data_IF_689749417513
#
_entry.id   IF_689749417513
#
_cell.length_a   1.000
_cell.length_b   1.000
_cell.length_c   1.000
_cell.angle_alpha   90.00
_cell.angle_beta   90.00
_cell.angle_gamma   90.00
#
_symmetry.space_group_name_H-M   'P 1'
#
loop_
_entity.id
_entity.type
_entity.pdbx_description
1 polymer ?
#
# COMPACT_ATOMS: atom_id res chain seq x y z
N UNK A 1 21.51 3.75 2.76
CA UNK A 1 19.75 3.51 3.43
C UNK A 1 19.92 3.69 4.56
N UNK A 2 18.43 4.76 4.84
CA UNK A 2 18.48 5.41 5.91
C UNK A 2 18.05 4.80 7.16
N UNK A 3 18.26 5.43 8.42
CA UNK A 3 18.02 4.44 9.30
C UNK A 3 16.86 3.49 9.54
N UNK A 4 15.72 3.84 8.94
CA UNK A 4 14.49 3.16 9.14
C UNK A 4 14.53 1.65 8.08
N UNK A 5 15.07 2.15 7.17
CA UNK A 5 15.71 0.97 6.07
C UNK A 5 16.45 -0.32 6.42
N UNK A 6 17.41 0.76 7.34
CA UNK A 6 18.65 -0.30 7.64
C UNK A 6 18.16 -1.56 8.96
N UNK A 7 17.02 -0.94 9.66
CA UNK A 7 15.94 -1.76 10.70
C UNK A 7 15.40 -2.60 9.86
N UNK A 8 14.66 -2.49 9.03
CA UNK A 8 13.48 -3.09 8.14
C UNK A 8 14.48 -4.01 6.89
N UNK A 9 15.46 -4.23 6.84
CA UNK A 9 15.92 -4.88 6.01
C UNK A 9 16.84 -5.71 6.89
N UNK A 10 17.12 -5.39 8.47
CA UNK A 10 17.38 -6.79 9.29
C UNK A 10 16.58 -7.48 9.59
N UNK A 11 15.09 -6.73 10.07
CA UNK A 11 14.21 -7.49 10.32
C UNK A 11 13.48 -8.69 9.05
N UNK A 12 13.72 -8.10 7.87
CA UNK A 12 13.38 -9.07 6.42
C UNK A 12 14.33 -10.49 6.58
N UNK A 13 15.86 -9.79 6.80
CA UNK A 13 16.90 -11.18 6.93
C UNK A 13 16.54 -12.09 8.02
N UNK A 14 16.11 -11.50 9.42
CA UNK A 14 15.93 -11.89 10.51
C UNK A 14 14.71 -13.29 10.29
N UNK A 15 13.83 -12.68 9.78
CA UNK A 15 12.32 -13.18 9.79
C UNK A 15 12.83 -14.17 8.27
N UNK A 16 13.53 -14.21 7.70
CA UNK A 16 13.67 -15.04 6.15
C UNK A 16 12.18 -14.68 5.10
N UNK A 17 12.49 -12.86 5.24
CA UNK A 17 11.66 -12.66 4.32
C UNK A 17 11.97 -12.55 2.83
N UNK A 18 11.83 -13.01 1.85
CA UNK A 18 12.62 -13.05 0.84
C UNK A 18 11.54 -12.39 -0.21
N UNK A 19 10.24 -11.99 -0.22
CA UNK A 19 9.43 -11.79 -1.44
C UNK A 19 9.19 -10.39 -1.92
N UNK A 20 10.47 -9.30 -0.41
CA UNK A 20 10.79 -8.11 -1.39
C UNK A 20 11.92 -7.96 -2.77
N UNK A 21 11.47 -7.10 -3.29
CA UNK A 21 12.86 -6.59 -4.27
C UNK A 21 13.17 -5.19 -3.40
N UNK A 22 14.37 -4.31 -3.29
CA UNK A 22 14.24 -3.08 -2.93
C UNK A 22 15.16 -2.34 -4.03
N UNK A 23 15.08 -1.02 -3.97
CA UNK A 23 15.75 -0.17 -4.44
C UNK A 23 15.92 1.63 -3.42
N UNK A 24 17.41 1.67 -3.07
CA UNK A 24 17.59 3.58 -2.44
C UNK A 24 17.84 4.43 -3.74
N UNK A 25 16.81 5.45 -3.58
CA UNK A 25 16.78 5.95 -4.67
C UNK A 25 18.01 6.77 -4.61
N UNK A 26 18.61 7.04 -3.31
CA UNK A 26 19.84 8.37 -3.35
C UNK A 26 19.18 9.28 -3.30
N UNK A 27 18.37 9.71 -3.07
CA UNK A 27 18.28 11.44 -3.04
C UNK A 27 18.20 11.87 -1.62
N UNK A 28 17.15 13.85 -1.72
CA UNK A 28 17.69 14.18 -0.78
C UNK A 28 17.13 13.92 0.97
N UNK A 29 16.01 12.86 0.20
CA UNK A 29 15.05 12.19 1.48
C UNK A 29 15.37 10.90 2.00
N UNK A 30 16.40 10.70 1.18
CA UNK A 30 17.02 9.44 1.83
C UNK A 30 15.99 7.78 1.63
N UNK A 31 15.27 7.95 0.18
CA UNK A 31 13.94 7.28 0.11
C UNK A 31 14.79 5.65 -0.26
N UNK A 32 13.77 4.92 0.48
CA UNK A 32 14.08 3.54 -0.17
C UNK A 32 12.31 2.53 -0.09
N UNK A 33 12.63 1.92 -1.10
CA UNK A 33 10.85 1.36 -1.78
C UNK A 33 11.53 -0.36 -1.61
N UNK A 34 10.80 -0.84 -0.96
CA UNK A 34 10.76 -2.11 -1.08
C UNK A 34 9.27 -2.76 -2.10
N UNK A 35 9.45 -3.64 -2.70
CA UNK A 35 8.63 -4.01 -3.45
C UNK A 35 7.72 -5.19 -3.56
N UNK A 36 6.91 -5.49 -3.65
CA UNK A 36 6.01 -7.25 -3.53
C UNK A 36 4.96 -7.40 -4.31
N UNK A 37 4.69 -8.15 -4.92
CA UNK A 37 2.97 -8.38 -4.70
C UNK A 37 2.43 -8.93 -4.56
N UNK A 38 1.08 -8.97 -4.74
CA UNK A 38 -0.17 -9.78 -4.00
C UNK A 38 -1.01 -10.28 -4.91
N UNK A 39 -1.06 -11.25 -4.70
CA UNK A 39 -2.62 -11.82 -5.96
C UNK A 39 -3.70 -12.01 -5.33
N UNK A 40 -4.10 -11.69 -6.27
CA UNK A 40 -5.34 -11.52 -5.95
C UNK A 40 -7.11 -11.95 -7.09
N UNK A 41 -7.66 -12.85 -6.81
CA UNK A 41 -9.08 -12.99 -7.85
C UNK A 41 -9.32 -12.18 -8.73
N UNK A 42 -8.86 -10.97 -8.41
CA UNK A 42 -8.97 -9.83 -9.77
C UNK A 42 -8.06 -9.53 -11.12
N UNK A 43 -6.68 -9.50 -10.13
CA UNK A 43 -5.18 -8.89 -10.56
C UNK A 43 -4.34 -9.41 -9.79
N UNK A 44 -3.06 -9.16 -9.93
CA UNK A 44 -1.91 -8.89 -9.07
C UNK A 44 -1.77 -7.38 -8.90
N UNK A 45 -1.81 -7.37 -7.49
CA UNK A 45 -1.27 -5.97 -7.18
C UNK A 45 -0.07 -6.00 -6.16
N UNK A 46 0.57 -4.47 -6.64
CA UNK A 46 1.54 -3.79 -6.14
C UNK A 46 1.53 -3.54 -4.92
N UNK A 47 2.96 -4.34 -4.42
CA UNK A 47 2.73 -3.74 -3.00
C UNK A 47 3.47 -2.83 -2.68
N UNK A 48 3.88 -1.46 -1.80
CA UNK A 48 5.22 -1.21 -1.55
C UNK A 48 5.42 -0.61 0.13
N UNK A 49 6.74 -0.74 0.47
CA UNK A 49 7.10 -0.04 1.69
C UNK A 49 7.82 1.01 1.55
N UNK A 50 7.64 2.00 1.73
CA UNK A 50 8.58 3.48 1.70
C UNK A 50 8.77 3.97 2.67
N UNK A 51 10.05 4.12 2.82
CA UNK A 51 10.63 4.38 3.96
C UNK A 51 11.85 5.75 3.49
N UNK A 52 11.96 6.89 4.44
CA UNK A 52 12.68 7.95 4.13
C UNK A 52 13.40 8.33 5.55
N UNK A 53 13.61 9.75 5.46
CA UNK A 53 14.05 10.26 6.77
C UNK A 53 13.06 11.03 7.21
N UNK A 54 11.99 11.47 6.87
CA UNK A 54 10.56 12.04 7.45
C UNK A 54 10.28 11.10 8.44
N UNK A 55 9.05 11.70 9.58
CA UNK A 55 8.50 10.53 10.26
C UNK A 55 7.49 9.87 10.35
N UNK A 56 7.29 10.30 8.47
CA UNK A 56 6.30 9.25 7.69
C UNK A 56 6.90 7.89 7.19
N UNK A 57 6.09 6.77 7.09
CA UNK A 57 6.67 5.50 6.45
C UNK A 57 5.21 5.10 6.01
N UNK A 58 5.41 4.36 5.05
CA UNK A 58 4.39 4.56 4.26
C UNK A 58 4.30 2.55 3.71
N UNK A 59 3.05 2.38 4.08
CA UNK A 59 2.58 0.86 3.21
C UNK A 59 1.59 1.47 1.95
N UNK A 60 1.88 1.25 0.71
CA UNK A 60 0.94 1.22 -0.40
C UNK A 60 0.62 -0.29 -0.80
N UNK A 61 -0.91 -0.09 -1.00
CA UNK A 61 -0.97 -1.48 -1.83
C UNK A 61 -2.18 -0.71 -3.36
N UNK A 62 -1.46 -1.34 -4.53
CA UNK A 62 -2.38 -0.14 -5.09
C UNK A 62 -3.51 -1.42 -5.76
N UNK A 63 -4.81 -1.11 -5.61
CA UNK A 63 -6.13 -2.12 -5.52
C UNK A 63 -6.21 -2.09 -6.86
N UNK A 64 -5.96 -1.29 -7.55
CA UNK A 64 -6.47 -1.03 -9.13
C UNK A 64 -5.62 -0.35 -9.76
N UNK A 65 -4.46 -1.42 -10.65
CA UNK A 65 -3.47 -0.66 -11.46
C UNK A 65 -3.86 -0.41 -12.91
N UNK A 66 -4.08 0.97 -12.78
CA UNK A 66 -4.54 1.94 -14.18
C UNK A 66 -6.23 1.31 -15.05
N UNK A 67 -7.17 0.69 -13.46
CA UNK A 67 -8.23 0.41 -13.80
C UNK A 67 -9.36 1.34 -13.38
N UNK A 68 -9.34 2.97 -13.43
CA UNK A 68 -9.87 3.31 -12.71
C UNK A 68 -10.35 3.81 -14.78
N UNK A 69 -11.24 4.11 -14.42
CA UNK A 69 -12.29 4.70 -15.57
C UNK A 69 -13.34 5.64 -15.47
N UNK A 70 -13.53 6.74 -16.67
CA UNK A 70 -14.81 7.21 -16.44
C UNK A 70 -16.23 6.32 -15.92
N UNK A 71 -16.35 5.73 -16.38
CA UNK A 71 -17.69 4.41 -16.01
C UNK A 71 -17.74 4.33 -14.85
N UNK A 72 -16.58 3.94 -14.10
CA UNK A 72 -16.09 3.16 -12.74
C UNK A 72 -16.19 4.21 -11.77
N UNK A 73 -16.03 5.24 -12.24
CA UNK A 73 -15.24 7.01 -11.03
C UNK A 73 -16.28 6.88 -9.87
N UNK A 74 -17.90 6.86 -10.67
CA UNK A 74 -18.75 6.97 -9.09
C UNK A 74 -18.81 6.12 -7.96
N UNK A 75 -18.54 4.85 -8.54
CA UNK A 75 -19.00 3.45 -7.52
C UNK A 75 -17.97 3.65 -7.15
N UNK A 76 -16.08 3.90 -7.59
CA UNK A 76 -15.35 3.29 -6.76
C UNK A 76 -15.04 4.87 -5.73
N UNK A 77 -15.15 5.91 -5.83
CA UNK A 77 -15.24 7.18 -5.22
C UNK A 77 -16.54 6.72 -4.07
N UNK A 78 -17.63 6.08 -4.22
CA UNK A 78 -18.61 5.76 -3.41
C UNK A 78 -17.46 4.48 -2.30
N UNK A 79 -17.11 3.55 -2.51
CA UNK A 79 -16.09 2.76 -2.07
C UNK A 79 -15.33 3.54 -0.71
N UNK A 80 -14.43 3.91 -1.66
CA UNK A 80 -13.60 4.96 -1.02
C UNK A 80 -14.21 5.44 0.38
N UNK A 81 -14.82 6.83 0.11
CA UNK A 81 -15.94 7.02 1.09
C UNK A 81 -16.49 6.61 2.13
N UNK A 82 -16.67 5.43 2.18
CA UNK A 82 -17.28 4.52 3.00
C UNK A 82 -16.24 3.66 3.77
N UNK A 83 -15.07 2.84 2.52
CA UNK A 83 -13.59 2.59 3.77
C UNK A 83 -13.35 3.34 4.52
N UNK A 84 -12.62 4.43 3.68
CA UNK A 84 -12.41 5.71 4.85
C UNK A 84 -13.05 6.29 6.22
N UNK A 85 -14.18 5.92 6.10
CA UNK A 85 -14.73 5.94 7.21
C UNK A 85 -14.91 4.88 8.48
N UNK A 86 -14.59 4.00 7.66
CA UNK A 86 -14.63 2.82 8.43
C UNK A 86 -13.73 2.12 9.14
N UNK A 87 -12.14 2.22 8.10
CA UNK A 87 -11.01 1.88 8.84
C UNK A 87 -10.45 3.20 9.27
N UNK A 88 -9.69 2.95 10.44
CA UNK A 88 -9.54 3.74 11.28
C UNK A 88 -7.66 4.11 10.52
N UNK A 89 -7.10 3.33 10.34
CA UNK A 89 -5.78 3.54 9.07
C UNK A 89 -5.36 3.31 8.07
N UNK A 90 -6.64 3.25 7.28
CA UNK A 90 -6.65 3.50 5.74
C UNK A 90 -7.00 4.47 4.85
N UNK A 91 -5.93 4.87 3.91
CA UNK A 91 -6.45 6.12 3.23
C UNK A 91 -6.78 5.60 1.33
N UNK A 92 -7.67 5.42 1.59
CA UNK A 92 -8.04 5.47 -0.42
C UNK A 92 -7.69 6.39 -1.10
N UNK A 93 -7.08 6.28 -2.27
CA UNK A 93 -7.79 7.71 -2.86
C UNK A 93 -7.55 6.83 -4.82
N UNK A 94 -7.79 7.62 -5.82
CA UNK A 94 -7.18 7.49 -6.41
C UNK A 94 -6.72 8.60 -7.08
N UNK A 95 -5.48 8.08 -7.63
CA UNK A 95 -4.48 9.26 -8.30
C UNK A 95 -4.93 8.97 -10.09
N UNK A 96 -4.99 10.64 -10.29
CA UNK A 96 -5.45 10.53 -11.31
C UNK A 96 -4.54 10.74 -13.08
N UNK A 97 -3.23 10.76 -12.27
CA UNK A 97 -2.32 10.72 -13.17
C UNK A 97 -2.14 9.18 -13.85
N UNK A 98 -2.39 8.27 -13.09
CA UNK A 98 -1.82 7.20 -13.36
C UNK A 98 -3.46 6.25 -13.63
N UNK A 99 -4.61 6.89 -13.23
CA UNK A 99 -5.71 5.90 -13.35
C UNK A 99 -5.94 4.90 -12.12
N UNK A 100 -5.20 5.08 -11.05
CA UNK A 100 -4.82 3.80 -10.62
C UNK A 100 -5.60 4.30 -8.74
N UNK A 101 -6.39 3.28 -8.33
CA UNK A 101 -7.17 2.93 -6.78
C UNK A 101 -5.70 2.11 -6.10
N UNK A 102 -5.43 3.37 -4.89
CA UNK A 102 -4.48 2.81 -3.79
C UNK A 102 -4.81 2.73 -2.39
N UNK A 103 -3.75 2.12 -1.54
CA UNK A 103 -4.77 2.51 -0.36
C UNK A 103 -3.56 2.08 0.27
N UNK A 104 -3.12 3.52 1.35
CA UNK A 104 -2.13 3.30 1.78
C UNK A 104 -2.30 3.89 3.30
N UNK A 105 -1.89 2.81 4.04
CA UNK A 105 -1.28 3.00 5.52
C UNK A 105 -0.09 3.80 6.31
N UNK A 106 -0.44 4.72 6.75
CA UNK A 106 0.89 5.84 7.57
C UNK A 106 1.06 5.51 8.98
N UNK A 107 2.96 5.35 8.73
CA UNK A 107 2.69 4.76 10.11
C UNK A 107 3.74 5.84 10.68
N UNK A 108 3.75 6.82 11.69
CA UNK A 108 4.82 7.96 12.10
C UNK A 108 5.37 7.65 13.12
N UNK A 109 6.40 7.80 13.13
CA UNK A 109 7.67 7.54 14.03
C UNK A 109 9.24 8.52 13.83
N UNK A 110 9.31 8.73 14.66
CA UNK A 110 11.16 8.96 14.98
C UNK A 110 11.57 7.69 14.76
N UNK A 111 13.07 8.21 14.00
CA UNK A 111 14.34 7.18 13.44
C UNK A 111 14.55 6.01 14.76
N UNK A 112 14.82 6.52 15.91
CA UNK A 112 15.44 5.18 16.90
C UNK A 112 13.81 5.42 17.69
N UNK A 113 12.64 5.67 17.09
CA UNK A 113 11.34 4.35 17.80
C UNK A 113 10.47 3.44 16.41
N UNK A 114 11.09 3.51 15.51
CA UNK A 114 10.48 2.70 13.83
C UNK A 114 10.99 1.21 14.50
N UNK A 115 9.91 0.78 14.51
CA UNK A 115 9.75 -0.80 15.04
C UNK A 115 9.27 -1.34 13.75
N UNK A 116 10.30 -2.60 13.20
CA UNK A 116 10.02 -2.89 12.06
C UNK A 116 8.84 -4.38 11.78
N UNK A 117 8.51 -4.67 13.38
CA UNK A 117 7.69 -5.74 13.43
C UNK A 117 6.20 -5.49 13.42
N UNK A 118 6.06 -3.82 13.94
CA UNK A 118 4.92 -3.28 13.60
C UNK A 118 4.60 -2.36 11.91
N UNK A 119 5.63 -2.03 11.42
CA UNK A 119 5.72 -2.10 10.18
C UNK A 119 4.94 -3.18 9.65
N UNK A 120 5.63 -4.48 9.80
CA UNK A 120 5.14 -5.47 9.14
C UNK A 120 3.90 -6.30 9.37
N UNK A 121 3.00 -6.18 10.54
CA UNK A 121 2.02 -6.08 10.88
C UNK A 121 0.91 -4.84 10.08
N UNK A 122 1.26 -3.62 9.89
CA UNK A 122 0.35 -3.06 8.91
C UNK A 122 0.62 -3.45 8.02
N UNK A 123 1.44 -3.76 7.31
CA UNK A 123 1.42 -4.89 6.07
C UNK A 123 0.19 -5.98 5.87
N UNK A 124 0.40 -6.33 6.64
CA UNK A 124 -0.33 -7.77 6.83
C UNK A 124 -2.02 -7.32 6.98
N UNK A 125 -1.90 -6.44 7.79
CA UNK A 125 -3.43 -5.68 7.81
C UNK A 125 -4.10 -5.35 6.51
N UNK A 126 -3.10 -4.69 5.86
CA UNK A 126 -3.62 -4.21 4.48
C UNK A 126 -3.88 -5.53 3.38
N UNK A 127 -3.37 -6.69 3.46
CA UNK A 127 -3.52 -7.90 2.98
C UNK A 127 -4.71 -8.43 3.13
N UNK A 128 -4.89 -8.49 4.01
CA UNK A 128 -6.15 -9.11 5.23
C UNK A 128 -7.39 -8.23 4.57
N UNK A 129 -7.53 -7.03 3.99
CA UNK A 129 -8.61 -6.23 3.26
C UNK A 129 -8.58 -6.81 2.11
N UNK A 130 -8.19 -7.65 1.09
CA UNK A 130 -8.42 -7.83 -0.22
C UNK A 130 -9.28 -8.87 0.15
N UNK A 131 -9.32 -10.14 0.84
CA UNK A 131 -10.30 -10.90 0.99
C UNK A 131 -11.22 -10.51 0.97
N UNK A 132 -11.46 -9.97 2.45
CA UNK A 132 -12.86 -9.01 3.03
C UNK A 132 -13.36 -8.42 1.78
N UNK A 133 -12.57 -7.48 0.91
CA UNK A 133 -12.99 -6.34 0.09
C UNK A 133 -13.52 -6.82 -1.39
N UNK A 134 -12.88 -7.74 -1.50
CA UNK A 134 -12.83 -8.59 -3.28
C UNK A 134 -14.02 -8.63 -3.73
N UNK A 135 -15.00 -8.94 -3.60
CA UNK A 135 -16.57 -8.18 -4.04
C UNK A 135 -16.71 -7.16 -4.01
N UNK A 136 -16.76 -6.74 -3.67
CA UNK A 136 -17.06 -4.87 -3.61
C UNK A 136 -16.28 -4.33 -4.41
N UNK A 137 -14.67 -4.42 -4.66
CA UNK A 137 -13.91 -3.88 -5.44
C UNK A 137 -14.48 -4.47 -6.91
N UNK A 138 -14.47 -5.60 -6.99
CA UNK A 138 -15.26 -5.89 -8.15
C UNK A 138 -16.06 -5.37 -9.02
N UNK A 139 -17.38 -5.34 -7.87
CA UNK A 139 -18.73 -4.48 -8.36
C UNK A 139 -18.33 -3.09 -8.34
N UNK A 140 -17.78 -2.34 -8.12
CA UNK A 140 -17.21 -0.58 -8.55
C UNK A 140 -16.36 -0.95 -9.34
N UNK A 141 -15.35 -1.97 -9.92
CA UNK A 141 -14.30 -1.89 -10.88
C UNK A 141 -15.16 -2.46 -12.30
N UNK A 142 -16.36 -3.03 -12.32
CA UNK A 142 -17.26 -3.74 -13.49
C UNK A 142 -18.17 -2.65 -13.75
N UNK A 143 -18.33 -1.48 -12.89
CA UNK A 143 -20.04 -0.30 -12.78
C UNK A 143 -19.42 0.15 -14.08
N UNK A 144 -20.92 -0.16 -14.95
CA UNK A 144 -20.81 1.20 -15.93
C UNK A 144 -20.31 0.02 -17.25
N UNK A 145 -19.67 -1.34 -16.93
CA UNK A 145 -19.60 -2.33 -18.19
C UNK A 145 -20.96 -2.98 -18.43
N UNK A 146 -21.27 -3.13 -19.77
CA UNK A 146 -22.16 -3.73 -20.11
C UNK A 146 -21.57 -5.23 -21.32
#
# INVERSE_FOLDING_TARGET
MNPKSLLFDKFLKEEEIISFEWKDFDDEDGTVVYRSYIKSPLWDMPLFVILDNSIYSVVRLVLGPEKVTAQNMNALNALINRDNATYKNYKLYIDEQDSSLYLDCVYMCGDDAFEPALMYALMSSIVDYIPESVGELKAAFESGTH
#
